data_IF_403473527496
#
_entry.id   IF_403473527496
#
_cell.length_a   1.000
_cell.length_b   1.000
_cell.length_c   1.000
_cell.angle_alpha   90.00
_cell.angle_beta   90.00
_cell.angle_gamma   90.00
#
_symmetry.space_group_name_H-M   'P 1'
#
loop_
_entity.id
_entity.type
_entity.pdbx_description
1 polymer ?
#
# COMPACT_ATOMS: atom_id res chain seq x y z
N UNK A 1 -9.52 -8.57 22.30
CA UNK A 1 -8.50 -10.05 21.88
C UNK A 1 -8.30 -11.31 22.60
N UNK A 2 -8.49 -12.26 21.79
CA UNK A 2 -8.70 -13.66 22.75
C UNK A 2 -7.13 -14.23 22.43
N UNK A 3 -6.53 -14.65 23.83
CA UNK A 3 -5.24 -15.13 24.04
C UNK A 3 -5.57 -16.52 24.77
N UNK A 4 -4.80 -17.59 24.03
CA UNK A 4 -4.90 -19.15 24.38
C UNK A 4 -3.43 -19.96 24.70
N UNK A 5 -3.53 -19.81 26.00
CA UNK A 5 -1.90 -20.20 26.12
C UNK A 5 -2.21 -21.85 26.40
N UNK A 6 -1.21 -22.72 25.30
CA UNK A 6 -1.06 -23.93 25.11
C UNK A 6 -0.41 -24.47 25.62
N UNK A 7 -0.55 -25.76 26.94
CA UNK A 7 0.26 -26.38 27.64
C UNK A 7 0.53 -27.52 27.62
N UNK A 8 1.53 -28.80 28.19
CA UNK A 8 1.34 -30.15 28.54
C UNK A 8 0.96 -29.90 30.02
N UNK A 9 0.01 -30.98 30.33
CA UNK A 9 -0.21 -31.11 31.59
C UNK A 9 1.00 -31.07 32.44
N UNK A 10 1.21 -30.11 33.70
CA UNK A 10 2.51 -29.84 34.57
C UNK A 10 3.62 -29.32 33.88
N UNK A 11 3.44 -28.23 32.70
CA UNK A 11 4.38 -27.75 32.21
C UNK A 11 4.82 -27.02 33.40
N UNK A 12 6.18 -26.94 33.35
CA UNK A 12 7.20 -26.13 34.29
C UNK A 12 7.04 -24.30 34.05
N UNK A 13 6.98 -23.89 32.81
CA UNK A 13 7.41 -22.43 32.10
C UNK A 13 5.38 -22.17 31.84
N UNK A 14 4.81 -22.82 32.70
CA UNK A 14 2.96 -22.42 32.18
C UNK A 14 3.21 -20.89 33.02
N UNK A 15 3.47 -20.82 34.65
CA UNK A 15 3.03 -19.59 35.46
C UNK A 15 4.21 -18.53 34.96
N UNK A 16 5.00 -18.70 34.56
CA UNK A 16 6.09 -17.70 33.70
C UNK A 16 5.44 -17.00 32.35
N UNK A 17 4.92 -17.70 31.72
CA UNK A 17 4.47 -17.06 30.40
C UNK A 17 3.08 -16.82 30.91
N UNK A 18 2.61 -17.12 32.37
CA UNK A 18 1.18 -16.41 32.83
C UNK A 18 1.69 -14.72 33.12
N UNK A 19 2.74 -14.93 33.82
CA UNK A 19 3.24 -13.41 34.36
C UNK A 19 3.54 -12.37 33.80
N UNK A 20 4.62 -12.88 32.73
CA UNK A 20 5.09 -12.78 31.49
C UNK A 20 3.95 -11.70 31.07
N UNK A 21 2.95 -12.41 30.46
CA UNK A 21 1.73 -11.81 30.02
C UNK A 21 1.25 -10.77 30.25
N UNK A 22 0.94 -11.28 31.59
CA UNK A 22 -0.04 -9.89 32.58
C UNK A 22 0.69 -8.85 32.14
N UNK A 23 2.01 -8.54 32.55
CA UNK A 23 3.19 -7.43 32.57
C UNK A 23 2.62 -7.35 31.05
N UNK A 24 2.88 -7.79 30.01
CA UNK A 24 2.54 -7.59 28.72
C UNK A 24 1.17 -6.95 28.32
N UNK A 25 0.25 -7.14 28.73
CA UNK A 25 -0.73 -6.74 28.33
C UNK A 25 -0.99 -5.44 29.29
N UNK A 26 -0.54 -5.12 30.41
CA UNK A 26 -0.27 -3.66 30.73
C UNK A 26 -1.80 -2.80 31.04
N UNK A 27 -2.64 -3.74 31.36
CA UNK A 27 -4.30 -2.95 31.47
C UNK A 27 -4.82 -3.03 29.78
N UNK A 28 -4.73 -3.76 29.10
CA UNK A 28 -5.58 -3.94 27.87
C UNK A 28 -6.90 -5.00 28.24
N UNK A 29 -7.83 -4.94 27.91
CA UNK A 29 -8.93 -5.94 27.54
C UNK A 29 -8.39 -6.90 26.58
N UNK A 30 -7.99 -8.36 27.25
CA UNK A 30 -8.31 -9.68 26.62
C UNK A 30 -8.67 -10.85 27.92
N UNK A 31 -9.41 -11.55 26.51
CA UNK A 31 -10.12 -13.29 27.02
C UNK A 31 -8.11 -13.71 26.83
N UNK A 32 -7.69 -13.82 28.22
CA UNK A 32 -6.60 -15.29 28.21
C UNK A 32 -7.23 -16.39 28.79
N UNK A 33 -7.21 -17.53 28.25
CA UNK A 33 -7.43 -18.86 28.14
C UNK A 33 -6.56 -20.03 28.10
N UNK A 34 -5.87 -20.57 29.28
CA UNK A 34 -5.30 -21.99 29.45
C UNK A 34 -5.89 -22.72 28.80
N UNK A 35 -5.31 -23.65 28.17
CA UNK A 35 -5.49 -24.89 27.64
C UNK A 35 -4.90 -25.89 27.82
N UNK A 36 -4.88 -27.02 28.29
CA UNK A 36 -3.97 -28.00 28.31
C UNK A 36 -3.92 -29.02 27.48
N UNK A 37 -3.06 -29.40 26.64
CA UNK A 37 -2.95 -30.86 25.33
C UNK A 37 -2.16 -31.94 25.80
N UNK A 38 -3.04 -32.48 25.90
CA UNK A 38 -2.74 -34.16 26.51
C UNK A 38 -1.75 -34.58 25.09
N UNK A 39 -2.29 -34.83 23.76
CA UNK A 39 -2.12 -35.58 23.13
C UNK A 39 -1.33 -34.79 21.37
N UNK A 40 -0.65 -35.80 20.68
CA UNK A 40 -0.14 -34.96 19.77
C UNK A 40 -1.31 -34.74 18.59
N UNK A 41 -2.29 -35.21 18.43
CA UNK A 41 -3.56 -34.93 17.57
C UNK A 41 -3.77 -33.86 17.51
N UNK A 42 -4.36 -33.31 19.63
CA UNK A 42 -4.86 -31.93 19.66
C UNK A 42 -3.57 -31.07 19.27
N UNK A 43 -2.51 -31.35 19.47
CA UNK A 43 -1.39 -30.10 19.44
C UNK A 43 -0.86 -29.58 17.93
N UNK A 44 -1.27 -30.73 17.20
CA UNK A 44 -1.41 -29.91 15.48
C UNK A 44 -2.87 -29.62 15.20
N UNK A 45 -3.65 -29.65 15.70
CA UNK A 45 -5.25 -28.90 15.67
C UNK A 45 -5.29 -27.83 15.99
N UNK A 46 -4.20 -27.34 17.16
CA UNK A 46 -4.44 -26.10 17.68
C UNK A 46 -2.83 -25.43 17.47
N UNK A 47 -2.23 -25.97 16.52
CA UNK A 47 -1.02 -25.40 15.93
C UNK A 47 0.21 -25.30 17.23
N UNK A 48 0.19 -26.07 18.27
CA UNK A 48 0.46 -26.29 19.35
C UNK A 48 2.21 -26.63 19.11
N UNK A 49 3.27 -26.28 18.94
CA UNK A 49 4.61 -26.33 18.12
C UNK A 49 5.64 -26.94 19.52
N UNK A 50 5.18 -26.76 20.57
CA UNK A 50 5.76 -27.09 21.62
C UNK A 50 4.88 -26.25 23.45
N UNK A 51 5.19 -26.28 24.67
CA UNK A 51 4.69 -26.07 25.39
C UNK A 51 5.65 -25.11 26.12
N UNK A 52 5.18 -23.96 26.26
CA UNK A 52 4.24 -23.29 26.33
C UNK A 52 4.33 -23.23 24.88
N UNK A 53 3.10 -22.51 24.35
CA UNK A 53 2.86 -21.74 23.16
C UNK A 53 1.51 -20.67 23.32
N UNK A 54 1.91 -19.68 23.13
CA UNK A 54 0.97 -18.55 23.20
C UNK A 54 0.31 -18.19 21.82
N UNK A 55 -0.92 -18.20 21.93
CA UNK A 55 -1.64 -17.98 20.91
C UNK A 55 -2.56 -16.41 20.50
N UNK A 56 -2.38 -15.92 19.73
CA UNK A 56 -3.34 -14.24 20.06
C UNK A 56 -3.95 -14.44 18.86
N UNK A 57 -5.28 -14.66 19.04
CA UNK A 57 -6.36 -14.66 17.70
C UNK A 57 -6.35 -15.81 17.12
N UNK A 58 -5.47 -17.03 17.98
CA UNK A 58 -5.33 -18.20 17.16
C UNK A 58 -4.19 -17.98 16.40
N UNK A 59 -3.61 -16.95 16.34
CA UNK A 59 -2.11 -17.28 15.75
C UNK A 59 -0.88 -17.42 16.41
N UNK A 60 0.10 -18.28 16.23
CA UNK A 60 1.40 -18.40 16.95
C UNK A 60 2.34 -17.59 16.09
N UNK A 61 2.47 -15.92 17.11
CA UNK A 61 3.39 -15.22 16.82
C UNK A 61 4.83 -15.30 16.62
N UNK A 62 5.35 -16.40 17.64
CA UNK A 62 7.01 -17.02 17.36
C UNK A 62 7.10 -17.95 16.40
N UNK A 63 5.92 -19.05 16.18
CA UNK A 63 6.02 -19.82 15.29
C UNK A 63 6.82 -19.81 14.02
N UNK A 64 7.69 -21.16 13.94
CA UNK A 64 8.57 -21.50 12.92
C UNK A 64 8.11 -21.81 11.33
N UNK A 65 8.83 -21.69 10.40
CA UNK A 65 7.63 -22.32 9.05
C UNK A 65 7.80 -23.45 8.72
N UNK A 66 6.90 -24.06 8.94
CA UNK A 66 6.92 -26.43 8.43
C UNK A 66 6.97 -26.38 10.08
N UNK A 67 7.23 -25.86 11.10
CA UNK A 67 6.81 -26.49 12.42
C UNK A 67 5.59 -27.37 12.93
N UNK A 68 6.11 -28.67 13.39
CA UNK A 68 4.57 -29.53 13.63
C UNK A 68 3.74 -29.64 14.90
N UNK A 69 2.57 -30.01 15.24
CA UNK A 69 2.45 -30.14 15.92
C UNK A 69 3.41 -31.04 17.58
N UNK A 70 4.06 -30.76 18.36
CA UNK A 70 4.38 -30.83 19.67
C UNK A 70 4.33 -30.56 20.85
N UNK A 71 4.28 -32.07 21.41
CA UNK A 71 4.01 -31.86 23.03
C UNK A 71 5.36 -31.61 24.22
N UNK A 72 6.61 -31.70 23.07
CA UNK A 72 8.14 -30.85 23.92
C UNK A 72 8.03 -29.45 24.16
N UNK A 73 8.67 -29.84 24.95
CA UNK A 73 9.42 -28.00 25.34
C UNK A 73 9.25 -27.10 24.52
N UNK A 74 8.98 -25.80 24.25
CA UNK A 74 9.27 -24.78 23.54
C UNK A 74 10.10 -23.74 23.75
N UNK A 75 11.50 -23.84 23.43
CA UNK A 75 12.10 -22.51 23.46
C UNK A 75 12.66 -21.39 23.05
N UNK A 76 12.51 -20.23 23.44
CA UNK A 76 12.14 -18.72 23.16
C UNK A 76 13.63 -18.21 23.19
N UNK A 77 14.09 -17.49 22.00
CA UNK A 77 15.11 -17.02 21.98
C UNK A 77 15.10 -15.32 22.59
N UNK A 78 15.69 -14.74 23.65
CA UNK A 78 15.41 -13.50 23.54
C UNK A 78 16.49 -12.78 23.01
N UNK A 79 16.15 -11.25 23.17
CA UNK A 79 17.49 -10.56 22.53
C UNK A 79 19.41 -10.56 22.69
N UNK A 80 19.15 -11.26 24.21
CA UNK A 80 20.41 -11.70 24.19
C UNK A 80 20.99 -12.41 23.87
N UNK A 81 20.35 -13.34 23.23
CA UNK A 81 20.37 -14.73 22.63
C UNK A 81 20.44 -15.98 23.37
N UNK A 82 19.99 -15.86 24.94
CA UNK A 82 19.59 -16.94 25.55
C UNK A 82 18.54 -17.54 25.04
N UNK A 83 17.99 -18.50 25.08
CA UNK A 83 16.87 -19.90 25.08
C UNK A 83 16.22 -19.79 25.96
N UNK A 84 15.05 -19.49 26.30
CA UNK A 84 14.34 -19.55 27.57
C UNK A 84 12.94 -20.06 27.49
N UNK A 85 12.60 -21.13 28.42
CA UNK A 85 10.96 -22.38 28.55
C UNK A 85 10.47 -20.97 27.92
N UNK A 86 10.06 -19.80 28.14
CA UNK A 86 8.58 -18.76 27.39
C UNK A 86 9.74 -17.29 27.18
N UNK A 87 8.59 -16.98 26.45
CA UNK A 87 8.95 -15.72 25.78
C UNK A 87 9.27 -14.52 26.89
N UNK A 88 9.66 -13.55 25.69
CA UNK A 88 10.70 -12.50 26.90
C UNK A 88 9.15 -11.43 26.92
N UNK A 89 8.72 -10.76 28.17
CA UNK A 89 8.24 -9.22 27.83
C UNK A 89 7.91 -8.50 26.86
N UNK A 90 8.83 -8.52 26.36
CA UNK A 90 9.42 -7.49 25.46
C UNK A 90 8.72 -8.37 23.76
N UNK A 91 8.89 -9.42 23.76
CA UNK A 91 8.60 -10.06 22.27
C UNK A 91 6.77 -10.14 22.33
N UNK A 92 6.35 -10.14 24.02
CA UNK A 92 4.87 -10.84 24.26
C UNK A 92 4.21 -9.05 23.40
N UNK A 93 4.75 -7.54 24.39
CA UNK A 93 4.37 -6.68 23.94
C UNK A 93 4.30 -6.43 22.50
N UNK A 94 5.65 -6.98 22.19
CA UNK A 94 5.61 -6.59 20.63
C UNK A 94 4.91 -7.58 19.57
N UNK A 95 4.43 -8.48 20.01
CA UNK A 95 3.28 -9.73 19.30
C UNK A 95 1.75 -8.74 19.62
N UNK A 96 1.98 -8.62 20.75
CA UNK A 96 0.39 -7.62 21.38
C UNK A 96 -0.01 -6.36 20.20
N UNK A 97 1.43 -5.97 20.41
CA UNK A 97 0.98 -4.48 19.43
C UNK A 97 0.87 -5.02 17.78
N UNK A 98 1.56 -6.22 17.59
CA UNK A 98 1.36 -6.11 15.68
C UNK A 98 -0.26 -6.70 16.17
N UNK A 99 -1.04 -7.51 17.02
CA UNK A 99 -2.44 -7.81 16.93
C UNK A 99 -3.61 -6.55 17.00
N UNK A 100 -2.98 -5.69 17.56
CA UNK A 100 -3.70 -4.70 17.74
C UNK A 100 -3.91 -3.68 16.54
N UNK A 101 -2.23 -4.18 15.95
CA UNK A 101 -2.32 -3.15 14.70
C UNK A 101 -2.62 -4.11 13.80
N UNK A 102 -3.75 -4.58 13.76
CA UNK A 102 -3.99 -6.14 12.67
C UNK A 102 -5.95 -6.04 12.81
N UNK A 103 -5.74 -5.82 14.10
CA UNK A 103 -7.38 -5.63 14.74
C UNK A 103 -8.70 -5.00 14.48
N UNK A 104 -8.21 -4.03 13.44
CA UNK A 104 -8.82 -3.20 13.13
C UNK A 104 -8.52 -2.86 11.60
N UNK A 105 -7.92 -3.20 10.60
CA UNK A 105 -7.27 -2.83 9.13
C UNK A 105 -7.77 -4.12 8.64
N UNK A 106 -8.46 -4.95 9.12
CA UNK A 106 -8.68 -6.53 7.48
C UNK A 106 -10.00 -5.77 7.21
N UNK A 107 -10.34 -5.15 6.38
CA UNK A 107 -11.26 -5.02 5.04
C UNK A 107 -10.35 -5.05 3.79
N UNK A 108 -10.73 -6.14 2.86
CA UNK A 108 -9.75 -6.89 1.73
C UNK A 108 -9.84 -5.60 1.10
N UNK A 109 -8.78 -5.14 0.34
CA UNK A 109 -8.57 -3.85 -0.18
C UNK A 109 -10.05 -3.37 -0.93
N UNK A 110 -10.68 -2.58 -0.66
CA UNK A 110 -11.03 -1.48 -1.54
C UNK A 110 -10.29 -1.81 -2.97
N UNK A 111 -10.39 -2.39 -4.39
CA UNK A 111 -9.24 -2.16 -5.02
C UNK A 111 -9.42 -0.71 -5.60
N UNK A 112 -8.55 0.26 -4.65
CA UNK A 112 -8.92 1.37 -5.04
C UNK A 112 -7.78 2.18 -5.76
N UNK A 113 -6.95 1.53 -6.89
CA UNK A 113 -6.40 1.72 -7.92
C UNK A 113 -7.16 1.09 -9.32
N UNK A 114 -8.11 0.39 -8.70
CA UNK A 114 -8.82 -0.27 -9.77
C UNK A 114 -10.45 0.45 -10.32
N UNK A 115 -10.31 0.94 -10.75
CA UNK A 115 -12.13 2.12 -11.53
C UNK A 115 -12.99 1.03 -11.64
N UNK A 116 -13.39 -0.30 -10.60
CA UNK A 116 -14.07 -1.19 -11.31
C UNK A 116 -13.35 -2.02 -12.55
N UNK A 117 -12.35 -2.51 -12.43
CA UNK A 117 -11.55 -3.58 -13.66
C UNK A 117 -11.48 -2.65 -14.70
N UNK A 118 -11.08 -0.93 -14.73
CA UNK A 118 -11.24 -0.40 -16.09
C UNK A 118 -9.90 0.17 -16.32
N UNK A 119 -9.06 0.11 -15.26
CA UNK A 119 -7.59 0.17 -15.40
C UNK A 119 -7.38 1.92 -15.71
N UNK A 120 -6.01 1.71 -16.25
CA UNK A 120 -5.65 3.67 -16.59
C UNK A 120 -5.35 3.60 -17.94
N UNK A 121 -5.27 2.43 -18.86
CA UNK A 121 -5.02 3.06 -20.28
C UNK A 121 -6.21 3.06 -21.07
N UNK A 122 -6.29 4.38 -22.02
CA UNK A 122 -7.51 4.46 -22.42
C UNK A 122 -7.71 3.50 -23.50
N UNK A 123 -9.18 3.12 -24.08
CA UNK A 123 -9.53 2.32 -25.18
C UNK A 123 -8.99 3.29 -26.58
N UNK A 124 -7.89 2.19 -27.70
CA UNK A 124 -7.67 2.40 -28.58
C UNK A 124 -8.61 3.07 -29.55
N UNK A 125 -9.94 2.85 -29.14
CA UNK A 125 -11.36 3.69 -30.19
C UNK A 125 -11.13 4.72 -30.30
N UNK A 126 -11.59 5.46 -31.22
CA UNK A 126 -11.92 6.99 -31.00
C UNK A 126 -10.47 7.64 -31.02
N UNK A 127 -9.31 7.22 -30.94
CA UNK A 127 -7.89 8.02 -30.83
C UNK A 127 -7.46 8.43 -28.94
N UNK A 128 -8.90 8.09 -28.50
CA UNK A 128 -8.56 8.21 -27.20
C UNK A 128 -6.99 7.67 -26.38
N UNK A 129 -6.40 6.97 -26.89
CA UNK A 129 -5.54 6.02 -26.25
C UNK A 129 -4.37 7.03 -26.66
N UNK A 130 -4.13 7.46 -28.06
CA UNK A 130 -3.61 8.03 -28.95
C UNK A 130 -3.20 9.76 -28.12
N UNK A 131 -4.26 10.22 -28.12
CA UNK A 131 -4.29 11.32 -27.37
C UNK A 131 -3.83 11.74 -25.83
N UNK A 132 -4.40 10.81 -25.01
CA UNK A 132 -4.12 10.00 -23.98
C UNK A 132 -2.51 10.15 -23.17
N UNK A 133 -1.65 9.24 -24.42
CA UNK A 133 -0.14 9.40 -24.70
C UNK A 133 0.19 10.47 -25.15
N UNK A 134 -0.22 11.03 -25.86
CA UNK A 134 0.57 12.61 -25.98
C UNK A 134 0.73 13.45 -24.75
N UNK A 135 -0.90 13.35 -23.57
CA UNK A 135 -0.81 14.47 -22.86
C UNK A 135 0.26 14.16 -22.10
N UNK A 136 0.48 12.32 -21.40
CA UNK A 136 1.12 11.93 -20.67
C UNK A 136 2.52 12.37 -20.56
N UNK A 137 3.16 12.11 -21.99
CA UNK A 137 4.75 12.37 -22.73
C UNK A 137 4.63 13.97 -22.27
N UNK A 138 3.72 14.75 -22.54
CA UNK A 138 3.69 15.94 -22.60
C UNK A 138 4.05 16.35 -20.76
N UNK A 139 3.38 16.37 -20.29
CA UNK A 139 3.83 16.27 -18.78
C UNK A 139 5.13 15.78 -18.19
N UNK A 140 5.49 14.43 -18.94
CA UNK A 140 7.18 14.43 -18.32
C UNK A 140 8.00 14.93 -19.25
N UNK A 141 8.01 15.85 -19.94
CA UNK A 141 8.73 16.74 -21.14
C UNK A 141 8.66 18.43 -20.26
N UNK A 142 7.33 18.63 -20.11
CA UNK A 142 7.00 20.48 -19.72
C UNK A 142 6.88 20.35 -18.46
N UNK A 143 6.46 19.73 -17.68
CA UNK A 143 5.88 19.72 -16.40
C UNK A 143 4.49 19.98 -15.92
N UNK A 144 3.86 20.27 -17.27
CA UNK A 144 2.63 20.82 -17.45
C UNK A 144 1.47 20.24 -18.11
N UNK A 145 0.46 20.31 -17.87
CA UNK A 145 -0.69 20.09 -19.11
C UNK A 145 -0.53 20.79 -20.42
N UNK A 146 -0.84 19.86 -21.35
CA UNK A 146 -0.66 21.04 -22.45
C UNK A 146 -2.05 21.55 -22.91
N UNK A 147 -2.06 22.59 -23.65
CA UNK A 147 -3.19 23.24 -23.87
C UNK A 147 -3.92 22.40 -24.92
N UNK A 148 -5.76 22.22 -25.03
CA UNK A 148 -6.03 21.54 -26.06
C UNK A 148 -5.74 21.83 -27.95
N UNK A 149 -5.61 22.99 -28.17
CA UNK A 149 -5.27 23.26 -29.22
C UNK A 149 -3.79 22.20 -29.81
N UNK A 150 -2.78 21.73 -28.67
CA UNK A 150 -1.27 21.44 -29.34
C UNK A 150 -1.95 19.90 -29.23
N UNK A 151 -3.23 19.85 -28.98
CA UNK A 151 -3.46 18.01 -29.09
C UNK A 151 -4.68 18.16 -30.73
N UNK A 152 -4.90 18.97 -31.04
CA UNK A 152 -5.76 18.94 -32.50
C UNK A 152 -5.28 18.48 -33.14
N UNK A 153 -3.85 18.29 -34.07
CA UNK A 153 -3.32 17.35 -35.04
C UNK A 153 -3.00 15.70 -34.79
N UNK A 154 -3.20 15.09 -33.05
CA UNK A 154 -2.98 14.16 -33.02
C UNK A 154 -4.91 13.53 -33.16
N UNK A 155 -5.83 14.65 -32.52
CA UNK A 155 -7.26 14.17 -32.58
C UNK A 155 -7.72 14.33 -34.29
N UNK A 156 -7.06 15.17 -34.98
CA UNK A 156 -7.44 15.29 -36.52
C UNK A 156 -6.92 14.18 -37.22
N UNK A 157 -5.70 13.23 -36.68
CA UNK A 157 -5.60 12.23 -37.50
C UNK A 157 -6.59 10.81 -36.96
N UNK A 158 -7.28 10.87 -36.05
CA UNK A 158 -8.92 10.24 -35.85
C UNK A 158 -9.95 10.59 -36.33
N UNK A 159 -9.83 11.82 -36.95
CA UNK A 159 -11.48 12.41 -37.75
C UNK A 159 -12.16 13.09 -36.26
N UNK A 160 -11.27 13.20 -35.30
CA UNK A 160 -11.88 14.09 -34.50
C UNK A 160 -11.48 15.45 -34.09
N UNK A 161 -11.98 16.53 -32.97
CA UNK A 161 -11.61 17.27 -32.72
C UNK A 161 -10.95 17.34 -30.97
N UNK A 162 -9.76 18.11 -30.57
CA UNK A 162 -9.20 17.23 -29.67
C UNK A 162 -10.36 17.89 -28.31
N UNK A 163 -11.23 18.63 -28.27
CA UNK A 163 -11.88 18.91 -27.64
C UNK A 163 -12.85 17.58 -27.37
N UNK A 164 -13.62 17.38 -28.10
CA UNK A 164 -14.21 16.22 -28.10
C UNK A 164 -13.66 14.95 -27.09
N UNK A 165 -12.46 14.59 -27.96
CA UNK A 165 -11.80 13.52 -26.98
C UNK A 165 -11.31 13.76 -26.00
N UNK A 166 -10.83 15.11 -25.64
CA UNK A 166 -10.60 15.49 -23.85
C UNK A 166 -11.61 15.46 -23.48
N UNK A 167 -12.88 15.58 -23.42
CA UNK A 167 -14.43 15.24 -22.84
C UNK A 167 -14.19 14.45 -22.66
N UNK A 168 -14.08 13.71 -23.41
CA UNK A 168 -14.33 12.10 -23.33
C UNK A 168 -13.26 11.16 -22.56
N UNK A 169 -12.19 11.33 -22.68
CA UNK A 169 -10.98 11.06 -21.84
C UNK A 169 -11.78 11.61 -20.20
N UNK A 170 -12.00 12.77 -19.91
CA UNK A 170 -12.60 13.26 -18.83
C UNK A 170 -13.77 12.44 -18.29
N UNK A 171 -14.49 12.52 -19.29
CA UNK A 171 -16.03 11.40 -18.41
C UNK A 171 -15.59 9.87 -18.37
N UNK A 172 -14.56 9.35 -19.03
CA UNK A 172 -13.91 8.34 -18.39
C UNK A 172 -12.81 8.30 -17.40
N UNK A 173 -12.68 9.13 -16.76
CA UNK A 173 -12.14 9.56 -15.49
C UNK A 173 -10.65 9.33 -16.22
N UNK A 174 -10.13 9.23 -17.27
CA UNK A 174 -8.62 9.37 -17.50
C UNK A 174 -7.77 10.45 -17.53
N UNK A 175 -8.21 11.78 -17.65
CA UNK A 175 -8.04 12.85 -17.28
C UNK A 175 -8.91 13.65 -16.30
N UNK A 176 -8.60 15.19 -15.43
CA UNK A 176 -9.68 15.77 -14.59
C UNK A 176 -9.39 16.92 -15.42
N UNK A 177 -10.85 18.14 -15.82
CA UNK A 177 -10.53 19.18 -16.42
C UNK A 177 -10.86 20.04 -15.01
N UNK A 178 -10.77 21.24 -15.38
CA UNK A 178 -11.22 22.82 -14.38
C UNK A 178 -11.98 23.23 -14.97
N UNK A 179 -12.60 23.75 -14.20
CA UNK A 179 -14.04 24.98 -14.60
C UNK A 179 -13.63 26.09 -16.24
N UNK A 180 -12.61 25.91 -16.63
CA UNK A 180 -12.53 26.59 -18.00
C UNK A 180 -12.12 25.50 -19.10
N UNK A 181 -12.30 24.29 -18.85
CA UNK A 181 -12.18 22.91 -19.74
C UNK A 181 -10.77 23.32 -19.94
N UNK A 182 -9.88 23.20 -19.42
CA UNK A 182 -8.30 23.05 -19.43
C UNK A 182 -8.00 21.84 -18.39
N UNK A 183 -6.85 21.19 -18.66
CA UNK A 183 -6.68 19.98 -18.20
C UNK A 183 -5.51 20.30 -16.71
N UNK A 184 -6.48 20.17 -15.59
CA UNK A 184 -6.31 19.73 -14.59
C UNK A 184 -5.08 18.92 -13.60
N UNK A 185 -5.45 17.74 -14.11
CA UNK A 185 -4.70 16.34 -13.88
C UNK A 185 -4.44 15.03 -14.89
N UNK A 186 -4.10 14.55 -15.68
CA UNK A 186 -3.95 13.60 -16.09
C UNK A 186 -3.22 12.18 -15.78
N UNK A 187 -3.95 11.07 -14.92
CA UNK A 187 -3.11 10.50 -13.86
C UNK A 187 -1.89 9.86 -14.75
N UNK A 188 -0.77 9.88 -14.04
CA UNK A 188 -0.43 9.78 -13.02
C UNK A 188 -0.12 11.35 -12.09
N UNK A 189 -0.57 12.03 -13.58
CA UNK A 189 0.15 13.60 -13.12
C UNK A 189 -1.05 14.89 -12.89
N UNK A 190 -0.62 15.36 -11.80
CA UNK A 190 -1.24 16.87 -11.71
C UNK A 190 -0.66 18.52 -12.23
N UNK A 191 -1.59 19.25 -13.07
CA UNK A 191 -0.95 20.04 -13.05
C UNK A 191 -0.98 21.34 -12.23
N UNK A 192 -1.51 21.11 -11.08
CA UNK A 192 -1.68 21.86 -9.86
C UNK A 192 -0.51 21.28 -8.85
N UNK A 193 0.13 21.70 -7.91
CA UNK A 193 1.34 21.77 -6.96
C UNK A 193 0.59 20.59 -5.77
N UNK A 194 0.97 19.08 -5.31
CA UNK A 194 0.54 18.43 -4.85
C UNK A 194 1.59 18.44 -3.60
N UNK A 195 1.07 17.63 -2.31
CA UNK A 195 2.33 17.22 -1.87
C UNK A 195 3.41 16.56 -2.42
N UNK A 196 2.80 15.78 -3.42
CA UNK A 196 3.97 14.81 -3.99
C UNK A 196 4.86 15.07 -5.32
N UNK A 197 5.86 15.18 -5.09
CA UNK A 197 7.03 16.05 -6.55
C UNK A 197 7.54 14.71 -6.95
N UNK A 198 7.81 14.90 -8.03
CA UNK A 198 8.79 13.86 -8.98
C UNK A 198 9.63 14.88 -9.98
N UNK A 199 10.64 14.71 -9.80
CA UNK A 199 11.91 15.23 -10.30
C UNK A 199 12.67 14.08 -11.22
N UNK A 200 12.15 14.27 -12.64
CA UNK A 200 12.67 13.19 -13.57
C UNK A 200 13.79 12.84 -14.01
N UNK A 201 15.11 12.22 -14.25
CA UNK A 201 16.23 12.53 -14.35
C UNK A 201 16.19 13.59 -15.56
N UNK A 202 15.58 13.63 -16.56
CA UNK A 202 15.53 14.68 -18.00
C UNK A 202 15.75 15.89 -17.10
N UNK A 203 15.57 16.04 -15.52
CA UNK A 203 15.54 17.51 -15.04
C UNK A 203 14.19 17.94 -14.92
N UNK A 204 13.05 17.83 -15.44
CA UNK A 204 11.89 18.31 -15.25
C UNK A 204 11.13 17.24 -13.73
N UNK A 205 10.77 18.58 -13.02
CA UNK A 205 9.78 18.39 -11.94
C UNK A 205 8.17 18.31 -12.76
N UNK A 206 7.41 17.22 -12.05
CA UNK A 206 6.14 17.49 -12.02
C UNK A 206 5.52 16.79 -10.86
N UNK A 207 4.40 17.36 -11.26
CA UNK A 207 2.95 17.12 -9.58
C UNK A 207 2.06 15.78 -9.81
N UNK A 208 2.89 14.62 -8.77
CA UNK A 208 1.67 13.52 -8.57
C UNK A 208 0.38 13.81 -8.01
N UNK A 209 -0.66 12.71 -8.14
CA UNK A 209 -2.20 13.49 -7.23
C UNK A 209 -1.90 12.73 -6.50
N UNK A 210 -0.79 11.57 -6.48
CA UNK A 210 -0.94 10.84 -5.03
C UNK A 210 0.35 10.03 -4.95
N UNK A 211 0.14 9.26 -3.69
CA UNK A 211 1.23 8.39 -3.26
C UNK A 211 2.04 7.69 -4.58
N UNK A 212 1.04 6.63 -4.87
CA UNK A 212 0.79 5.57 -5.82
C UNK A 212 1.22 6.31 -7.11
N UNK A 213 0.18 6.76 -7.54
CA UNK A 213 0.75 7.85 -8.72
C UNK A 213 2.30 8.54 -8.77
N UNK A 214 2.60 8.85 -7.70
CA UNK A 214 3.70 9.43 -7.51
C UNK A 214 5.27 8.11 -8.05
N UNK A 215 4.62 6.59 -6.99
CA UNK A 215 5.49 5.22 -7.44
C UNK A 215 5.52 4.98 -9.03
N UNK A 216 4.15 5.13 -9.79
CA UNK A 216 4.13 4.54 -10.79
C UNK A 216 4.93 5.25 -12.04
N UNK A 217 4.95 6.77 -11.85
CA UNK A 217 6.06 7.41 -12.76
C UNK A 217 7.24 6.87 -13.14
N UNK A 218 8.08 6.88 -12.75
CA UNK A 218 9.41 6.23 -13.05
C UNK A 218 8.81 4.81 -14.26
N UNK A 219 8.32 4.38 -13.55
CA UNK A 219 8.49 2.86 -13.86
C UNK A 219 7.20 3.15 -15.14
N UNK A 220 5.97 3.59 -15.99
CA UNK A 220 5.70 4.37 -16.82
C UNK A 220 6.60 4.99 -17.56
N UNK A 221 7.88 5.80 -17.17
CA UNK A 221 8.45 6.82 -18.04
C UNK A 221 9.89 5.59 -18.13
N UNK A 222 10.21 4.48 -18.09
CA UNK A 222 11.32 4.05 -17.71
C UNK A 222 12.36 4.41 -18.01
N UNK A 223 12.38 5.47 -16.92
CA UNK A 223 13.69 6.59 -16.06
C UNK A 223 13.51 6.43 -14.69
N UNK A 224 14.62 6.44 -13.92
CA UNK A 224 15.18 7.32 -13.07
C UNK A 224 14.16 8.50 -12.41
N UNK A 225 13.99 8.59 -11.08
CA UNK A 225 13.62 9.87 -10.60
C UNK A 225 13.67 9.76 -8.94
N UNK A 226 13.39 11.12 -8.67
CA UNK A 226 13.37 11.29 -7.26
C UNK A 226 12.10 11.85 -6.62
N UNK A 227 11.54 11.09 -5.40
CA UNK A 227 10.18 11.60 -5.55
C UNK A 227 10.49 12.51 -3.66
N UNK A 228 9.79 13.34 -3.80
CA UNK A 228 9.59 14.07 -2.40
C UNK A 228 8.39 14.35 -1.80
N UNK A 229 7.85 13.63 -0.70
CA UNK A 229 6.63 13.92 -0.04
C UNK A 229 6.76 14.20 1.27
N UNK A 230 5.49 14.58 1.74
CA UNK A 230 5.77 15.44 3.48
C UNK A 230 4.38 14.42 3.98
N UNK A 231 4.51 13.94 5.15
CA UNK A 231 3.70 13.28 6.09
C UNK A 231 2.59 14.30 6.23
N UNK A 232 1.39 13.51 6.24
CA UNK A 232 0.12 14.72 6.36
C UNK A 232 -0.18 14.77 7.84
N UNK A 233 0.37 14.02 8.54
CA UNK A 233 0.26 14.79 10.05
C UNK A 233 1.43 15.26 10.45
N UNK A 234 2.93 14.94 10.12
CA UNK A 234 3.64 15.73 11.08
C UNK A 234 4.69 16.78 10.51
N UNK A 235 4.27 16.71 9.12
CA UNK A 235 4.90 17.78 8.03
C UNK A 235 6.46 17.39 7.52
N UNK A 236 7.08 15.89 8.50
CA UNK A 236 8.53 15.81 7.72
C UNK A 236 8.11 14.97 6.98
N UNK A 237 9.52 15.01 6.13
CA UNK A 237 9.59 15.04 4.59
C UNK A 237 9.82 13.36 4.19
N UNK A 238 9.19 13.10 3.16
CA UNK A 238 9.61 11.64 2.62
C UNK A 238 10.29 11.65 1.20
N UNK A 239 11.57 10.90 1.05
CA UNK A 239 12.07 11.11 0.10
C UNK A 239 11.79 9.33 -0.61
N UNK A 240 11.67 9.60 -2.13
CA UNK A 240 12.24 7.69 -2.63
C UNK A 240 12.99 8.25 -3.85
N UNK A 241 13.82 7.58 -3.80
CA UNK A 241 15.19 7.23 -5.18
C UNK A 241 14.84 6.34 -5.90
N UNK A 242 14.59 6.71 -7.24
CA UNK A 242 14.19 5.10 -7.93
C UNK A 242 15.18 5.20 -8.66
N UNK A 243 16.46 4.47 -8.76
CA UNK A 243 17.32 3.86 -9.59
C UNK A 243 17.24 2.77 -10.31
N UNK A 244 17.92 2.99 -11.30
CA UNK A 244 18.05 1.23 -12.18
C UNK A 244 16.97 0.46 -11.71
N UNK A 245 15.78 0.68 -11.82
CA UNK A 245 14.47 0.15 -11.46
C UNK A 245 14.42 -0.41 -10.31
N UNK A 246 15.12 0.23 -9.24
CA UNK A 246 15.00 -0.04 -7.16
C UNK A 246 14.26 1.50 -6.78
N UNK A 247 14.04 1.01 -5.93
CA UNK A 247 13.50 2.22 -4.94
C UNK A 247 14.07 2.07 -3.31
N UNK A 248 14.70 3.39 -3.32
CA UNK A 248 15.28 3.12 -1.34
C UNK A 248 14.23 4.60 -1.03
N UNK A 249 14.02 4.11 0.17
CA UNK A 249 12.87 5.07 1.06
C UNK A 249 13.62 6.00 2.36
N UNK A 250 13.19 6.84 2.45
CA UNK A 250 14.12 8.05 3.11
C UNK A 250 12.85 8.44 4.14
N UNK A 251 12.37 8.32 5.59
CA UNK A 251 13.14 7.29 6.16
C UNK A 251 12.95 5.96 5.67
N UNK A 252 13.32 4.96 5.89
CA UNK A 252 13.16 3.77 5.76
C UNK A 252 11.83 2.91 6.62
N UNK A 253 11.47 3.74 6.94
CA UNK A 253 10.02 3.11 7.98
C UNK A 253 8.84 3.31 7.06
N UNK A 254 9.00 4.35 5.66
CA UNK A 254 7.88 4.85 5.34
C UNK A 254 7.20 4.06 4.68
N UNK A 255 5.63 4.25 4.94
CA UNK A 255 4.62 3.63 4.23
C UNK A 255 3.27 3.88 3.54
N UNK A 256 2.90 3.58 3.04
CA UNK A 256 1.51 4.22 2.44
C UNK A 256 0.41 3.63 2.68
N UNK A 257 -0.53 4.81 2.81
CA UNK A 257 -2.16 4.35 3.08
C UNK A 257 -2.50 4.52 1.71
N UNK A 258 -3.09 3.48 1.69
CA UNK A 258 -4.17 3.34 0.44
C UNK A 258 -5.42 3.03 0.87
N UNK A 259 -6.35 4.04 0.20
CA UNK A 259 -8.13 4.09 0.89
C UNK A 259 -8.97 4.52 -0.02
N UNK A 260 -9.95 4.78 -0.17
CA UNK A 260 -11.03 5.35 -0.43
C UNK A 260 -11.92 5.38 0.41
N UNK A 261 -12.88 7.17 -0.45
CA UNK A 261 -14.13 6.92 0.12
C UNK A 261 -15.47 6.29 -0.38
N UNK A 262 -16.37 6.29 0.78
CA UNK A 262 -17.57 5.77 0.65
C UNK A 262 -18.23 6.24 -1.16
N UNK A 263 -18.04 7.18 -1.34
CA UNK A 263 -18.50 8.42 -2.66
C UNK A 263 -18.35 7.94 -3.88
N UNK A 264 -19.32 8.01 -4.82
CA UNK A 264 -18.82 7.94 -6.12
C UNK A 264 -18.26 9.22 -7.02
N UNK A 265 -17.66 9.43 -7.46
CA UNK A 265 -16.95 10.37 -8.52
C UNK A 265 -15.64 9.85 -9.09
N UNK A 266 -14.37 11.41 -9.50
CA UNK A 266 -13.14 10.74 -10.50
C UNK A 266 -12.78 10.31 -9.52
N UNK A 267 -11.33 9.72 -9.81
CA UNK A 267 -10.44 9.04 -8.69
C UNK A 267 -9.29 10.27 -8.39
N UNK A 268 -9.38 11.61 -8.35
CA UNK A 268 -9.11 12.68 -7.97
C UNK A 268 -9.71 13.04 -6.29
N UNK A 269 -11.36 12.91 -6.42
CA UNK A 269 -11.69 13.34 -5.62
C UNK A 269 -12.84 12.17 -4.56
N UNK A 270 -12.34 11.06 -4.91
CA UNK A 270 -12.53 10.09 -4.35
C UNK A 270 -11.22 9.46 -3.56
N UNK A 271 -10.32 9.02 -4.02
CA UNK A 271 -9.16 8.33 -3.66
C UNK A 271 -8.03 9.36 -2.98
N UNK A 272 -7.46 9.95 -4.21
CA UNK A 272 -6.32 10.60 -3.68
C UNK A 272 -6.04 11.54 -2.85
N UNK A 273 -7.38 11.75 -2.06
CA UNK A 273 -7.23 12.71 -0.59
C UNK A 273 -6.54 11.55 0.50
N UNK A 274 -6.58 10.36 -0.14
CA UNK A 274 -6.40 9.14 1.12
C UNK A 274 -4.75 8.38 0.59
N UNK A 275 -4.55 8.57 -0.47
CA UNK A 275 -3.66 8.04 -1.11
C UNK A 275 -2.15 8.63 -0.81
N UNK A 276 -1.25 8.53 0.29
CA UNK A 276 -0.45 9.48 0.93
C UNK A 276 0.24 8.67 1.41
N UNK A 277 1.29 9.20 1.48
CA UNK A 277 3.04 8.99 2.16
C UNK A 277 2.99 9.35 3.27
N UNK A 278 3.64 8.10 4.37
CA UNK A 278 3.49 8.45 5.91
C UNK A 278 5.04 8.10 6.30
N UNK A 279 5.79 8.66 7.37
CA UNK A 279 7.26 8.62 7.81
C UNK A 279 7.16 7.05 8.49
N UNK A 280 5.85 6.83 9.34
CA UNK A 280 5.58 5.47 9.82
C UNK A 280 4.00 4.73 9.81
N UNK A 281 3.97 3.71 9.91
CA UNK A 281 2.61 3.16 10.53
C UNK A 281 1.92 3.67 11.57
N UNK A 282 2.61 4.39 12.41
CA UNK A 282 2.11 5.21 13.82
C UNK A 282 1.39 6.34 13.13
N UNK A 283 2.13 7.57 12.49
CA UNK A 283 1.61 8.12 11.27
C UNK A 283 0.58 8.30 10.40
N UNK A 284 0.86 7.08 9.71
CA UNK A 284 -0.25 6.41 9.28
C UNK A 284 -1.63 6.32 9.74
N UNK A 285 -1.25 5.34 11.17
CA UNK A 285 -2.59 4.84 11.80
C UNK A 285 -3.32 6.45 12.61
N UNK A 286 -2.67 7.27 13.11
CA UNK A 286 -3.00 8.28 13.07
C UNK A 286 -4.16 8.84 12.51
N UNK A 287 -3.41 9.36 11.24
CA UNK A 287 -4.46 9.89 10.03
C UNK A 287 -5.47 9.03 9.98
N UNK A 288 -5.59 8.12 9.75
CA UNK A 288 -6.90 7.40 9.53
C UNK A 288 -7.85 7.40 10.51
N UNK A 289 -7.44 7.53 11.97
CA UNK A 289 -8.82 8.09 12.88
C UNK A 289 -9.03 9.10 12.93
N UNK A 290 -8.37 9.62 12.00
CA UNK A 290 -8.71 11.25 11.86
C UNK A 290 -9.36 11.79 11.20
N UNK A 291 -9.73 10.65 9.84
CA UNK A 291 -10.29 10.87 8.74
C UNK A 291 -10.99 9.73 8.30
N UNK A 292 -12.08 9.50 9.36
CA UNK A 292 -13.48 8.02 9.57
C UNK A 292 -13.86 7.62 8.14
N UNK A 293 -13.54 9.31 7.43
CA UNK A 293 -14.68 9.41 6.33
C UNK A 293 -13.58 8.42 5.10
N UNK A 294 -13.32 7.70 5.07
CA UNK A 294 -11.63 7.31 4.09
C UNK A 294 -11.58 5.50 4.82
N UNK A 295 -12.27 4.82 4.01
CA UNK A 295 -11.61 3.17 4.07
C UNK A 295 -10.08 2.66 3.52
N UNK A 296 -9.78 1.71 4.22
CA UNK A 296 -8.55 1.84 3.43
C UNK A 296 -7.64 1.07 4.73
N UNK A 297 -6.48 0.56 3.77
CA UNK A 297 -5.38 0.05 4.56
C UNK A 297 -3.58 0.77 4.64
N UNK A 298 -2.89 0.63 5.58
CA UNK A 298 -1.13 0.88 5.58
C UNK A 298 -0.52 -0.13 4.70
N UNK A 299 -0.09 -0.06 3.53
CA UNK A 299 0.94 -0.90 3.21
C UNK A 299 2.24 -0.60 3.03
N UNK A 300 3.18 -1.50 2.77
CA UNK A 300 4.75 -1.56 2.72
C UNK A 300 5.03 -1.06 1.81
N UNK A 301 6.59 -0.80 1.72
CA UNK A 301 7.37 -0.06 0.37
C UNK A 301 7.04 -0.88 -0.93
N UNK A 302 7.38 -2.09 -0.27
CA UNK A 302 7.19 -3.40 -1.86
C UNK A 302 5.31 -3.44 -2.47
N UNK A 303 5.09 -2.97 -1.48
CA UNK A 303 3.54 -3.30 -2.39
C UNK A 303 2.67 -2.29 -2.62
N UNK A 304 2.98 -0.79 -2.12
CA UNK A 304 3.47 0.39 -2.63
C UNK A 304 3.78 -0.01 -3.83
N UNK A 305 5.04 0.07 -4.08
CA UNK A 305 5.81 -0.10 -5.11
C UNK A 305 4.97 -0.82 -6.39
N UNK A 306 4.75 -2.17 -6.35
CA UNK A 306 3.96 -2.80 -7.11
C UNK A 306 3.10 -2.27 -7.62
N UNK A 307 1.94 -1.52 -6.28
CA UNK A 307 0.48 -0.78 -7.10
C UNK A 307 0.86 -0.09 -8.22
N UNK A 308 1.73 0.91 -7.81
CA UNK A 308 2.11 1.69 -8.63
C UNK A 308 2.87 1.74 -9.85
N UNK A 309 3.37 0.57 -10.19
CA UNK A 309 3.82 -0.13 -11.19
C UNK A 309 2.44 -0.89 -12.05
N UNK A 310 1.97 -1.67 -11.07
CA UNK A 310 0.99 -2.52 -12.21
C UNK A 310 -0.21 -1.84 -13.12
N UNK A 311 -0.28 -0.50 -12.19
CA UNK A 311 -0.90 0.43 -12.51
C UNK A 311 -0.51 1.34 -14.16
N UNK A 312 0.18 1.71 -14.05
CA UNK A 312 1.28 3.03 -14.55
C UNK A 312 1.97 2.07 -15.41
N UNK A 313 2.58 1.62 -15.42
CA UNK A 313 4.14 0.67 -15.76
C UNK A 313 3.71 0.32 -17.52
N UNK A 314 2.49 0.08 -18.02
CA UNK A 314 2.68 -0.15 -19.26
C UNK A 314 1.51 0.95 -20.09
N UNK A 315 1.47 2.41 -19.81
CA UNK A 315 0.96 3.24 -20.27
C UNK A 315 1.32 4.02 -21.07
N UNK A 316 2.68 3.81 -21.52
CA UNK A 316 3.43 4.40 -22.62
C UNK A 316 4.21 3.27 -23.45
N UNK A 317 3.99 1.81 -22.93
CA UNK A 317 4.70 0.85 -23.39
C UNK A 317 4.03 1.00 -25.25
N UNK A 318 4.91 0.71 -25.79
CA UNK A 318 4.65 0.46 -27.51
C UNK A 318 3.50 -0.21 -27.85
N UNK A 319 2.59 -0.49 -28.56
CA UNK A 319 1.31 -1.60 -28.47
C UNK A 319 2.30 -2.53 -29.24
N UNK A 320 2.12 -4.04 -28.52
CA UNK A 320 2.11 -5.26 -29.03
C UNK A 320 2.03 -4.97 -30.45
N UNK A 321 2.90 -5.96 -31.43
CA UNK A 321 2.56 -5.66 -32.99
C UNK A 321 1.73 -6.88 -32.80
N UNK A 322 -0.04 -6.21 -33.11
CA UNK A 322 -0.64 -7.64 -33.49
C UNK A 322 -0.23 -8.81 -34.02
N UNK A 323 -0.26 -10.17 -33.13
CA UNK A 323 0.14 -11.37 -33.92
C UNK A 323 -0.49 -11.51 -35.01
N UNK A 324 0.01 -11.76 -36.34
CA UNK A 324 -0.66 -11.89 -37.63
C UNK A 324 -1.27 -13.06 -37.77
N UNK A 325 -2.42 -13.31 -37.00
CA UNK A 325 -3.47 -14.59 -37.40
C UNK A 325 -3.43 -14.91 -39.24
N UNK A 326 -2.27 -16.29 -39.69
CA UNK A 326 -2.47 -16.80 -40.42
C UNK A 326 -3.86 -17.45 -40.74
#
# INVERSE_FOLDING_TARGET
MRISVLTVPDCPNAPVVEERLAQALDGREADVERVDVGDPEQAARLGMTGSPTVLIDGADPFGLPGAHGSLSCRLYRGPDGRAEGAPSVVDLRRALDAVDFTGNCDCSPPDAADRGGRGRLAPVAGGLRAVQQVVLRHFASTGHAPVTEELEAEAAAHGRTAADIVADLAAGDFLVLDDHEGIRAAYPFSDVPTAHRVRIATGVEVWAMCAIDALGIPDMLGTDAVITSADPVIGDTITVDSADGHMSWQPSTAVVYVGQRSCTGPAADVACGALNFFTSRRTACAWARQNPDYTGKVVDQSNAEALGRSVFGSLLAAAEPREGRR
#
